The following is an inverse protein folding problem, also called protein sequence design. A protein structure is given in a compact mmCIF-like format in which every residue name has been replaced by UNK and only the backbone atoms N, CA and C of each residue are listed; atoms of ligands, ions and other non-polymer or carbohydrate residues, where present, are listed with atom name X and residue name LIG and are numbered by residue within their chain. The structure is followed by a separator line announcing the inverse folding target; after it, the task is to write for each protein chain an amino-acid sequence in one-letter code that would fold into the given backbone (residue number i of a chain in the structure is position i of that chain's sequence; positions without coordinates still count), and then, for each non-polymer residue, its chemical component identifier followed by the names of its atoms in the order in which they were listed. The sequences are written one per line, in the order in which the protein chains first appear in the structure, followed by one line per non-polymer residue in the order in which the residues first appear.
data_IF_317992948497
#
_entry.id   IF_317992948497
#
_cell.length_a   1.000
_cell.length_b   1.000
_cell.length_c   1.000
_cell.angle_alpha   90.00
_cell.angle_beta   90.00
_cell.angle_gamma   90.00
#
_symmetry.space_group_name_H-M   'P 1'
#
loop_
_entity.id
_entity.type
_entity.pdbx_description
1 polymer ?
#
# COMPACT_ATOMS: atom_id res chain seq x y z
N UNK A 1 -83.14 28.75 18.93
CA UNK A 1 -83.57 26.81 18.86
C UNK A 1 -81.86 26.01 18.14
N UNK A 2 -81.55 25.14 19.52
CA UNK A 2 -80.27 24.92 19.36
C UNK A 2 -80.87 23.80 18.42
N UNK A 3 -79.67 23.01 17.32
CA UNK A 3 -79.34 22.18 16.78
C UNK A 3 -78.07 21.57 16.90
N UNK A 4 -77.61 20.68 16.81
CA UNK A 4 -76.57 19.48 17.25
C UNK A 4 -75.43 19.52 16.43
N UNK A 5 -74.55 19.56 17.01
CA UNK A 5 -73.48 18.54 15.84
C UNK A 5 -73.41 17.64 15.78
N UNK A 6 -72.64 17.07 14.40
CA UNK A 6 -71.69 16.21 13.82
C UNK A 6 -71.00 16.32 13.03
N UNK A 7 -70.31 15.70 14.21
CA UNK A 7 -68.67 15.64 13.84
C UNK A 7 -68.27 14.20 13.14
N UNK A 8 -68.04 14.31 12.21
CA UNK A 8 -67.95 13.04 11.39
C UNK A 8 -66.18 12.97 11.31
N UNK A 9 -65.81 11.74 12.09
CA UNK A 9 -64.32 11.29 12.84
C UNK A 9 -64.01 10.62 11.31
N UNK A 10 -63.35 11.26 10.47
CA UNK A 10 -62.10 10.49 9.57
C UNK A 10 -61.21 10.27 10.53
N UNK A 11 -60.77 8.65 10.78
CA UNK A 11 -59.37 8.11 11.25
C UNK A 11 -58.51 8.15 10.05
N UNK A 12 -57.72 8.96 10.10
CA UNK A 12 -56.49 8.72 9.08
C UNK A 12 -54.99 7.83 9.53
N UNK A 13 -55.16 6.43 9.40
CA UNK A 13 -54.57 5.63 10.13
C UNK A 13 -53.35 5.81 9.55
N UNK A 14 -52.64 7.17 10.47
CA UNK A 14 -51.26 6.79 10.02
C UNK A 14 -50.21 5.46 10.23
N UNK A 15 -50.07 4.75 9.42
CA UNK A 15 -49.05 3.69 9.70
C UNK A 15 -47.32 4.31 9.95
N UNK A 16 -47.30 3.93 11.11
CA UNK A 16 -45.88 4.95 12.16
C UNK A 16 -45.05 3.07 11.26
N UNK A 17 -44.33 3.68 10.13
CA UNK A 17 -43.06 2.65 10.06
C UNK A 17 -42.23 2.68 11.24
N UNK A 18 -42.20 2.01 12.49
CA UNK A 18 -41.13 2.08 13.18
C UNK A 18 -40.14 1.78 12.60
N UNK A 19 -39.17 2.78 12.13
CA UNK A 19 -37.76 2.57 11.92
C UNK A 19 -37.12 1.91 12.85
N UNK A 20 -36.98 0.09 12.66
CA UNK A 20 -35.59 -0.33 13.01
C UNK A 20 -35.04 0.28 12.10
N UNK A 21 -33.80 1.06 13.02
CA UNK A 21 -32.45 1.25 12.73
C UNK A 21 -32.20 -0.66 12.86
N UNK A 22 -31.85 -1.27 11.25
CA UNK A 22 -30.81 -2.43 11.50
C UNK A 22 -29.71 -2.11 11.68
N UNK A 23 -29.12 -2.17 13.03
CA UNK A 23 -28.23 -3.24 13.40
C UNK A 23 -27.11 -2.34 12.67
N UNK A 24 -26.65 -1.25 13.10
CA UNK A 24 -25.09 -0.80 12.68
C UNK A 24 -24.35 -1.98 13.43
N UNK A 25 -23.87 -3.18 13.14
CA UNK A 25 -22.51 -3.84 13.35
C UNK A 25 -21.87 -2.70 13.97
N UNK A 26 -21.75 -2.10 15.03
CA UNK A 26 -20.64 -1.88 15.42
C UNK A 26 -19.66 -2.42 15.47
N UNK A 27 -18.43 -2.90 14.44
CA UNK A 27 -17.36 -3.22 14.44
C UNK A 27 -16.63 -2.64 15.13
N UNK A 28 -16.33 -3.04 16.83
CA UNK A 28 -15.76 -3.16 17.47
C UNK A 28 -14.46 -2.61 16.69
N UNK A 29 -13.80 -1.69 16.88
CA UNK A 29 -11.88 -1.58 16.10
C UNK A 29 -11.07 -2.39 16.97
N UNK A 30 -10.95 -3.79 16.22
CA UNK A 30 -9.78 -4.43 16.33
C UNK A 30 -8.81 -3.30 16.70
N UNK A 31 -7.66 -3.34 17.80
CA UNK A 31 -6.54 -2.51 17.65
C UNK A 31 -5.93 -3.15 17.04
N UNK A 32 -5.46 -2.66 15.69
CA UNK A 32 -4.54 -3.13 14.63
C UNK A 32 -3.21 -3.10 15.53
N UNK A 33 -2.72 -4.46 15.68
CA UNK A 33 -1.05 -4.23 16.31
C UNK A 33 -0.60 -4.13 15.16
N UNK A 34 0.01 -2.84 14.98
CA UNK A 34 1.10 -2.06 14.42
C UNK A 34 2.26 -3.30 13.99
N UNK A 35 2.46 -3.63 13.09
CA UNK A 35 3.27 -4.33 12.54
C UNK A 35 4.89 -3.61 13.07
N UNK A 36 5.91 -4.80 13.87
CA UNK A 36 7.48 -4.29 14.48
C UNK A 36 7.97 -4.15 13.11
N UNK A 37 8.14 -4.16 11.89
CA UNK A 37 8.60 -4.42 10.93
C UNK A 37 7.63 -4.33 9.59
N UNK A 38 8.32 -3.67 8.60
CA UNK A 38 7.94 -4.29 7.27
C UNK A 38 9.02 -5.46 6.42
N UNK A 39 8.00 -6.39 5.84
CA UNK A 39 8.27 -7.24 4.62
C UNK A 39 7.64 -6.59 3.19
N UNK A 40 9.48 -6.72 2.52
CA UNK A 40 9.21 -6.75 1.28
C UNK A 40 9.74 -8.10 0.19
N UNK A 41 9.03 -8.78 -0.07
CA UNK A 41 9.41 -10.01 -1.07
C UNK A 41 9.49 -9.40 -2.54
N UNK A 42 10.48 -10.05 -3.09
CA UNK A 42 10.72 -9.61 -4.60
C UNK A 42 11.13 -11.51 -4.89
N UNK A 43 10.30 -11.50 -5.86
CA UNK A 43 10.73 -12.65 -6.92
C UNK A 43 10.71 -12.72 -8.22
N UNK A 44 11.62 -13.66 -8.35
CA UNK A 44 12.15 -13.82 -9.71
C UNK A 44 11.33 -14.76 -10.39
N UNK A 45 10.22 -14.76 -11.09
CA UNK A 45 8.73 -15.83 -11.35
C UNK A 45 9.56 -16.68 -12.75
N UNK A 46 10.29 -15.78 -13.46
CA UNK A 46 10.73 -16.51 -14.62
C UNK A 46 12.32 -15.75 -15.34
N UNK A 47 13.49 -16.07 -15.72
CA UNK A 47 14.32 -16.00 -16.77
C UNK A 47 14.65 -16.74 -17.47
N UNK A 48 15.01 -16.96 -18.86
CA UNK A 48 16.10 -17.76 -19.51
C UNK A 48 16.72 -18.81 -19.06
N UNK A 49 17.27 -18.18 -18.78
CA UNK A 49 18.67 -18.59 -18.21
C UNK A 49 18.59 -18.82 -16.37
N UNK A 50 18.08 -18.81 -15.72
CA UNK A 50 17.47 -18.69 -15.00
C UNK A 50 17.92 -20.14 -13.67
N UNK A 51 17.83 -20.98 -14.49
CA UNK A 51 18.29 -22.31 -13.84
C UNK A 51 19.99 -22.80 -14.39
N UNK A 52 20.63 -21.76 -15.51
CA UNK A 52 21.97 -21.61 -15.94
C UNK A 52 23.22 -21.34 -14.81
N UNK A 53 24.10 -22.19 -14.98
CA UNK A 53 25.33 -22.14 -13.77
C UNK A 53 26.09 -20.54 -14.68
N UNK A 54 26.33 -19.13 -13.50
CA UNK A 54 26.95 -18.30 -13.51
C UNK A 54 25.35 -16.85 -13.55
N UNK A 55 24.18 -17.84 -14.04
CA UNK A 55 23.04 -16.54 -13.47
C UNK A 55 23.11 -16.09 -11.86
N UNK A 56 22.81 -14.57 -11.84
CA UNK A 56 22.79 -14.49 -10.36
C UNK A 56 21.79 -13.07 -10.49
N UNK A 57 21.93 -12.84 -9.68
CA UNK A 57 20.74 -11.56 -9.81
C UNK A 57 21.35 -10.67 -8.18
N UNK A 58 21.37 -8.84 -8.54
CA UNK A 58 21.94 -8.06 -6.92
C UNK A 58 20.89 -7.04 -7.04
N UNK A 59 20.14 -7.00 -5.73
CA UNK A 59 19.24 -6.07 -5.25
C UNK A 59 20.13 -5.04 -4.30
N UNK A 60 20.24 -3.79 -4.63
CA UNK A 60 20.00 -2.69 -4.06
C UNK A 60 19.26 -1.65 -3.55
N UNK A 61 18.72 -1.44 -2.29
CA UNK A 61 17.45 -0.97 -2.30
C UNK A 61 17.66 -0.05 -1.33
N UNK A 62 16.96 1.25 -0.76
CA UNK A 62 16.50 2.11 -0.29
C UNK A 62 15.18 1.84 0.53
N UNK A 63 14.38 1.52 1.51
CA UNK A 63 13.15 1.48 2.17
C UNK A 63 12.99 2.81 3.35
N UNK A 64 11.94 4.01 2.65
CA UNK A 64 11.31 5.39 3.29
C UNK A 64 10.26 5.08 3.68
N UNK A 65 10.07 6.12 4.68
CA UNK A 65 8.37 6.26 4.59
C UNK A 65 8.38 8.15 4.27
N UNK A 66 7.48 8.69 4.28
CA UNK A 66 6.72 9.97 4.08
C UNK A 66 5.53 10.17 4.03
N UNK A 67 5.22 11.70 4.77
CA UNK A 67 3.87 11.56 4.93
C UNK A 67 3.08 12.25 3.11
N UNK A 68 1.66 11.19 3.55
CA UNK A 68 1.24 11.75 2.11
C UNK A 68 0.72 13.18 1.52
N UNK A 69 0.99 13.99 2.53
CA UNK A 69 0.86 15.55 1.78
C UNK A 69 2.68 15.94 0.80
N UNK A 70 3.32 15.15 1.33
CA UNK A 70 4.74 15.47 1.13
C UNK A 70 4.82 14.84 0.15
N UNK A 71 4.38 13.60 -0.59
CA UNK A 71 4.37 12.64 -1.62
C UNK A 71 3.83 13.21 -2.72
N UNK A 72 2.56 14.05 -2.09
CA UNK A 72 2.03 14.42 -3.08
C UNK A 72 2.62 16.01 -4.25
N UNK A 73 3.22 16.83 -3.22
CA UNK A 73 3.92 17.73 -3.74
C UNK A 73 5.34 17.60 -4.18
N UNK A 74 5.96 16.16 -3.78
CA UNK A 74 7.11 15.93 -4.47
C UNK A 74 6.85 15.36 -6.28
N UNK A 75 5.48 14.68 -5.80
CA UNK A 75 4.77 14.17 -7.27
C UNK A 75 4.62 15.32 -8.38
N UNK A 76 4.18 16.53 -7.49
CA UNK A 76 3.85 17.67 -8.36
C UNK A 76 5.04 18.61 -8.93
N UNK A 77 6.22 18.04 -8.00
CA UNK A 77 7.20 18.56 -8.65
C UNK A 77 8.17 17.49 -9.72
N UNK A 78 7.39 16.59 -9.82
CA UNK A 78 8.32 15.73 -10.62
C UNK A 78 9.23 14.53 -10.23
N UNK A 79 9.52 14.79 -8.82
CA UNK A 79 10.80 14.02 -7.98
C UNK A 79 10.49 12.60 -8.11
N UNK A 80 9.39 11.68 -8.24
CA UNK A 80 9.26 10.54 -8.44
C UNK A 80 9.39 10.04 -10.13
N UNK A 81 10.43 10.33 -10.91
CA UNK A 81 10.50 9.75 -11.90
C UNK A 81 11.50 8.42 -12.20
N UNK A 82 11.00 7.51 -12.46
CA UNK A 82 11.78 5.87 -12.28
C UNK A 82 13.27 6.02 -12.83
N UNK A 83 14.13 5.93 -12.10
CA UNK A 83 15.86 6.40 -12.20
C UNK A 83 15.96 8.36 -12.53
N UNK A 84 15.17 8.69 -11.48
CA UNK A 84 15.99 10.15 -10.88
C UNK A 84 17.07 9.71 -9.52
N UNK A 85 18.10 10.14 -9.43
CA UNK A 85 18.71 10.04 -8.38
C UNK A 85 18.33 10.84 -7.13
N UNK A 86 17.23 11.78 -7.21
CA UNK A 86 16.46 12.33 -6.11
C UNK A 86 15.36 11.22 -5.06
N UNK A 87 15.89 10.87 -4.01
CA UNK A 87 15.32 10.51 -2.97
C UNK A 87 14.33 10.86 -2.09
N UNK A 88 13.35 11.10 -1.84
CA UNK A 88 12.08 11.54 -0.80
C UNK A 88 12.17 10.85 0.00
N UNK A 89 11.41 11.21 1.60
CA UNK A 89 11.23 10.97 2.26
C UNK A 89 12.40 10.46 3.60
N UNK A 90 12.07 10.27 5.02
CA UNK A 90 13.01 9.62 6.11
C UNK A 90 13.64 7.96 5.16
N UNK A 91 14.56 7.86 5.27
CA UNK A 91 15.33 6.53 5.34
C UNK A 91 15.26 6.05 6.23
N UNK A 92 14.48 4.59 6.28
CA UNK A 92 14.34 3.69 7.07
C UNK A 92 15.79 2.61 7.05
N UNK A 93 15.88 1.96 6.18
CA UNK A 93 16.36 1.20 5.77
C UNK A 93 17.33 0.89 4.49
N UNK A 94 18.78 0.60 3.73
CA UNK A 94 19.00 0.82 2.82
C UNK A 94 20.09 -0.80 2.59
N UNK A 95 20.03 -1.44 1.80
CA UNK A 95 21.10 -2.57 1.67
C UNK A 95 21.32 -3.18 0.22
N UNK A 96 21.92 -4.30 0.18
CA UNK A 96 22.37 -4.97 -0.79
C UNK A 96 22.31 -6.19 -1.10
N UNK A 97 21.55 -7.34 -1.76
CA UNK A 97 21.25 -8.30 -1.27
C UNK A 97 22.00 -9.40 -2.76
N UNK A 98 22.44 -10.02 -3.02
CA UNK A 98 23.31 -10.55 -4.16
C UNK A 98 23.08 -12.66 -3.48
N UNK A 99 22.61 -12.81 -5.02
CA UNK A 99 22.55 -14.49 -5.17
C UNK A 99 22.63 -14.89 -6.28
N UNK A 100 22.90 -15.83 -6.35
CA UNK A 100 23.05 -16.76 -7.38
C UNK A 100 21.50 -17.64 -7.50
N UNK A 101 21.39 -17.93 -8.69
CA UNK A 101 19.41 -17.91 -9.19
C UNK A 101 19.84 -19.71 -9.37
N UNK A 102 20.39 -20.69 -9.34
CA UNK A 102 20.66 -21.86 -9.51
C UNK A 102 19.68 -22.80 -8.83
N UNK A 103 19.71 -22.16 -7.35
CA UNK A 103 18.63 -22.50 -6.26
C UNK A 103 17.37 -22.07 -6.61
N UNK A 104 16.27 -22.89 -6.79
CA UNK A 104 14.90 -22.60 -6.80
C UNK A 104 14.69 -21.11 -5.37
N UNK A 105 14.94 -21.93 -4.54
CA UNK A 105 14.79 -20.74 -3.50
C UNK A 105 15.76 -19.36 -3.10
N UNK A 106 16.65 -19.30 -3.80
CA UNK A 106 17.19 -17.91 -4.26
C UNK A 106 16.61 -16.79 -5.13
N UNK A 107 15.85 -17.63 -5.54
CA UNK A 107 14.82 -16.60 -6.65
C UNK A 107 14.17 -15.54 -5.92
N UNK A 108 13.87 -15.98 -4.63
CA UNK A 108 12.78 -14.92 -3.56
C UNK A 108 13.70 -14.30 -2.43
N UNK A 109 13.75 -12.96 -3.01
CA UNK A 109 14.26 -12.54 -1.36
C UNK A 109 13.22 -11.50 -0.73
N UNK A 110 13.48 -11.82 0.65
CA UNK A 110 12.55 -11.54 1.71
C UNK A 110 13.13 -10.18 2.59
N UNK A 111 12.78 -9.37 2.31
CA UNK A 111 13.49 -7.90 3.42
C UNK A 111 12.58 -7.93 4.68
N UNK A 112 13.37 -7.58 5.62
CA UNK A 112 12.56 -8.06 6.94
C UNK A 112 12.80 -6.37 7.40
N UNK A 113 12.64 -5.62 7.32
CA UNK A 113 12.65 -4.03 7.64
C UNK A 113 12.36 -3.90 8.90
N UNK A 114 13.31 -3.56 9.99
CA UNK A 114 12.52 -2.92 11.45
C UNK A 114 11.94 -2.05 11.81
N UNK A 115 11.26 -1.63 12.41
CA UNK A 115 10.67 -0.17 12.11
C UNK A 115 12.03 0.86 13.69
N UNK A 116 12.01 2.27 13.35
CA UNK A 116 11.83 2.61 15.02
C UNK A 116 10.89 2.93 15.91
N UNK A 117 10.97 2.61 17.42
CA UNK A 117 9.91 3.57 18.14
C UNK A 117 9.38 4.87 17.41
N UNK A 118 10.29 5.56 16.83
CA UNK A 118 9.34 6.98 16.28
C UNK A 118 8.32 6.50 15.21
N UNK A 119 9.46 6.01 13.89
CA UNK A 119 8.41 4.84 13.29
C UNK A 119 7.03 4.51 13.45
N UNK A 120 7.18 3.51 14.96
CA UNK A 120 5.92 2.65 15.37
C UNK A 120 4.85 3.89 15.86
N UNK A 121 5.43 4.96 16.40
CA UNK A 121 4.64 5.82 17.16
C UNK A 121 3.86 6.94 16.28
N UNK A 122 4.83 7.21 14.46
CA UNK A 122 3.79 7.56 13.33
C UNK A 122 2.74 7.02 13.34
N UNK A 123 3.21 5.63 12.99
CA UNK A 123 2.39 4.76 12.36
C UNK A 123 1.25 4.60 13.31
N UNK A 124 1.01 4.85 14.58
CA UNK A 124 0.02 4.74 15.71
C UNK A 124 -0.88 5.48 15.95
N UNK A 125 -0.20 6.89 15.65
CA UNK A 125 -1.06 7.98 16.06
C UNK A 125 -1.80 8.19 14.33
N UNK A 126 -1.70 7.58 13.37
CA UNK A 126 -2.56 8.21 12.08
C UNK A 126 -4.25 7.70 12.27
N UNK A 127 -4.62 8.93 11.68
CA UNK A 127 -6.22 8.76 11.60
C UNK A 127 -6.60 7.55 11.24
N UNK A 128 -7.77 6.45 11.80
CA UNK A 128 -8.08 5.68 11.32
C UNK A 128 -9.12 5.48 10.26
N UNK A 129 -9.79 6.85 9.91
CA UNK A 129 -10.59 6.92 8.83
C UNK A 129 -10.23 8.40 8.26
N UNK A 130 -10.20 7.87 6.92
CA UNK A 130 -10.31 9.70 6.20
C UNK A 130 -11.57 10.26 6.43
N UNK A 131 -11.51 11.24 6.60
CA UNK A 131 -13.16 12.38 6.68
C UNK A 131 -13.37 12.10 5.47
N UNK A 132 -14.45 11.04 4.59
CA UNK A 132 -15.03 11.63 3.49
C UNK A 132 -16.37 12.73 3.78
N UNK A 133 -15.96 13.81 2.50
CA UNK A 133 -16.21 14.87 1.99
C UNK A 133 -17.18 14.55 1.28
N UNK A 134 -18.96 15.15 1.16
CA UNK A 134 -19.67 14.73 0.82
C UNK A 134 -19.58 15.89 -0.59
N UNK A 135 -19.10 16.17 -1.73
CA UNK A 135 -19.62 17.10 -3.08
C UNK A 135 -20.53 17.83 -2.81
N UNK A 136 -20.09 18.93 -2.54
CA UNK A 136 -21.29 20.22 -2.96
C UNK A 136 -21.02 21.21 -1.70
N UNK A 137 -20.71 21.20 -0.55
CA UNK A 137 -20.59 21.64 1.01
C UNK A 137 -19.07 21.33 1.80
N UNK A 138 -18.24 21.64 1.36
CA UNK A 138 -16.98 21.33 2.49
C UNK A 138 -16.92 22.87 3.32
N UNK A 139 -16.81 22.81 4.68
CA UNK A 139 -16.49 24.29 5.67
C UNK A 139 -14.91 24.22 5.50
N UNK A 140 -14.83 25.67 5.97
CA UNK A 140 -13.18 25.42 6.28
C UNK A 140 -12.69 24.91 6.87
N UNK A 141 -13.46 24.58 8.28
CA UNK A 141 -13.43 23.31 9.36
C UNK A 141 -12.52 22.01 8.87
N UNK A 142 -13.46 21.45 8.01
CA UNK A 142 -13.35 20.07 7.04
C UNK A 142 -12.19 20.68 6.20
N UNK A 143 -12.00 21.70 5.60
CA UNK A 143 -10.62 21.50 4.89
C UNK A 143 -9.43 21.44 5.51
N UNK A 144 -9.67 22.49 7.12
CA UNK A 144 -8.31 22.37 7.93
C UNK A 144 -8.10 21.13 8.40
N UNK A 145 -9.20 20.00 8.74
CA UNK A 145 -9.06 18.91 9.19
C UNK A 145 -8.53 17.81 8.22
N UNK A 146 -8.94 17.64 6.75
CA UNK A 146 -8.67 16.75 5.58
C UNK A 146 -6.81 17.53 5.76
N UNK A 147 -6.73 18.70 5.82
CA UNK A 147 -5.25 19.16 5.64
C UNK A 147 -4.00 18.39 6.75
N UNK A 148 -4.64 19.04 7.72
CA UNK A 148 -3.92 17.79 8.85
C UNK A 148 -4.20 16.52 8.74
N UNK A 149 -4.92 15.78 8.67
CA UNK A 149 -4.99 14.28 8.35
C UNK A 149 -4.06 13.82 7.08
N UNK A 150 -3.93 14.88 5.97
CA UNK A 150 -3.22 14.51 4.89
C UNK A 150 -1.77 14.40 5.25
N UNK A 151 -1.48 15.36 6.56
CA UNK A 151 -0.19 15.40 7.03
C UNK A 151 -0.05 14.06 8.03
N UNK A 152 -0.71 13.07 8.16
CA UNK A 152 -0.71 12.42 9.71
C UNK A 152 -0.88 10.87 8.52
N UNK A 153 -1.11 10.89 7.43
CA UNK A 153 -0.92 9.32 7.09
C UNK A 153 0.05 9.08 6.05
N UNK A 154 0.73 7.84 5.97
CA UNK A 154 1.96 7.78 6.39
C UNK A 154 2.25 6.64 5.09
N UNK A 155 3.30 6.83 4.51
CA UNK A 155 3.35 6.29 2.93
C UNK A 155 4.43 5.72 2.72
N UNK A 156 4.95 4.63 2.63
CA UNK A 156 6.20 3.86 1.89
C UNK A 156 6.89 4.12 1.00
N UNK A 157 7.76 4.23 0.84
CA UNK A 157 8.44 4.05 -0.69
C UNK A 157 9.58 3.00 -0.49
N UNK A 158 9.49 1.96 -1.80
CA UNK A 158 10.33 1.36 -1.82
C UNK A 158 11.57 1.56 -3.47
N UNK A 159 12.78 1.98 -3.19
CA UNK A 159 13.61 2.41 -4.68
C UNK A 159 14.38 0.65 -4.85
N UNK A 160 14.49 0.26 -5.30
CA UNK A 160 14.72 -0.76 -5.57
C UNK A 160 15.63 -0.64 -6.94
N UNK A 161 16.94 -1.51 -7.36
CA UNK A 161 17.12 -1.41 -8.14
C UNK A 161 17.83 -2.79 -8.00
N UNK A 162 17.12 -3.61 -9.08
CA UNK A 162 17.18 -4.72 -10.01
C UNK A 162 18.30 -5.32 -10.70
N UNK A 163 19.60 -5.97 -10.37
CA UNK A 163 20.85 -6.21 -11.43
C UNK A 163 20.57 -7.63 -11.79
N UNK A 164 20.18 -8.09 -12.67
CA UNK A 164 19.72 -9.57 -13.02
C UNK A 164 21.34 -10.32 -13.91
N UNK A 165 22.40 -10.89 -14.51
CA UNK A 165 22.94 -11.65 -14.99
C UNK A 165 22.24 -12.83 -15.97
N UNK A 166 21.85 -12.92 -16.89
CA UNK A 166 20.93 -14.11 -17.29
C UNK A 166 22.04 -14.49 -18.25
N UNK A 167 22.49 -15.98 -18.16
CA UNK A 167 23.39 -16.74 -18.34
C UNK A 167 23.35 -17.09 -20.37
N UNK A 168 22.19 -17.58 -20.06
CA UNK A 168 21.56 -18.34 -21.41
C UNK A 168 21.52 -16.75 -22.58
N UNK A 169 20.97 -15.76 -21.87
CA UNK A 169 21.07 -14.39 -23.01
C UNK A 169 22.29 -13.79 -22.65
N UNK A 170 23.16 -14.12 -22.37
CA UNK A 170 24.52 -13.90 -22.00
C UNK A 170 24.51 -11.93 -21.52
N UNK A 171 23.80 -11.57 -21.04
CA UNK A 171 22.81 -10.30 -21.08
C UNK A 171 22.58 -9.76 -19.69
N UNK A 172 22.74 -8.42 -19.38
CA UNK A 172 22.81 -7.69 -17.88
C UNK A 172 21.56 -6.85 -17.85
N UNK A 173 20.68 -6.85 -16.77
CA UNK A 173 19.32 -5.99 -17.00
C UNK A 173 19.71 -5.32 -15.61
N UNK A 174 19.34 -4.03 -15.57
CA UNK A 174 19.01 -2.84 -14.65
C UNK A 174 17.95 -2.50 -14.70
N UNK A 175 16.96 -3.09 -13.62
CA UNK A 175 15.30 -3.04 -13.98
C UNK A 175 15.16 -1.94 -12.02
N UNK A 176 15.01 -0.78 -12.58
CA UNK A 176 14.54 0.32 -11.69
C UNK A 176 12.91 -0.10 -11.31
N UNK A 177 12.77 -0.42 -9.99
CA UNK A 177 11.32 -1.01 -9.37
C UNK A 177 10.90 0.00 -8.62
N UNK A 178 10.91 0.86 -8.33
CA UNK A 178 10.37 1.92 -7.59
C UNK A 178 8.93 1.30 -7.03
N UNK A 179 8.70 1.45 -5.88
CA UNK A 179 6.91 1.53 -5.81
C UNK A 179 6.63 1.80 -4.40
N UNK A 180 5.44 2.82 -4.23
CA UNK A 180 4.65 3.58 -2.77
C UNK A 180 3.66 2.30 -2.47
N UNK A 181 3.27 3.03 -1.02
CA UNK A 181 2.11 2.23 -0.66
C UNK A 181 1.86 2.36 0.77
N UNK A 182 0.47 3.13 1.03
CA UNK A 182 -0.20 4.19 1.83
C UNK A 182 -0.26 2.57 2.71
N UNK A 183 0.22 3.09 4.04
CA UNK A 183 -0.15 2.71 5.21
C UNK A 183 -1.42 2.32 5.60
N UNK A 184 -2.18 2.84 5.23
CA UNK A 184 -3.57 2.60 5.60
C UNK A 184 -4.39 1.76 4.38
N UNK A 185 -3.70 1.49 3.44
CA UNK A 185 -4.24 0.72 2.36
C UNK A 185 -3.37 -1.03 2.66
N UNK A 186 -2.49 -0.66 3.41
CA UNK A 186 -1.58 -1.92 3.54
C UNK A 186 -0.80 -2.02 5.44
N UNK A 187 -2.03 -1.88 6.46
CA UNK A 187 -1.31 -1.74 7.32
C UNK A 187 -0.71 -3.22 8.17
N UNK A 188 -0.81 -4.21 7.15
CA UNK A 188 0.22 -5.48 7.92
C UNK A 188 1.63 -5.07 7.45
N UNK A 189 2.02 -3.52 6.26
CA UNK A 189 3.10 -3.42 6.40
C UNK A 189 4.11 -4.82 5.26
N UNK A 190 3.35 -5.32 4.80
CA UNK A 190 3.67 -6.72 3.73
C UNK A 190 3.64 -6.37 2.41
N UNK A 191 4.72 -6.69 1.27
CA UNK A 191 4.61 -5.90 0.03
C UNK A 191 5.31 -6.96 -0.82
N UNK A 192 4.44 -6.98 -1.99
CA UNK A 192 5.55 -7.91 -2.69
C UNK A 192 5.42 -7.78 -4.48
N UNK A 193 6.77 -8.04 -4.97
CA UNK A 193 7.22 -7.59 -6.36
C UNK A 193 7.52 -8.70 -6.57
N UNK A 194 7.39 -9.27 -8.06
CA UNK A 194 7.18 -10.04 -9.24
C UNK A 194 8.01 -9.40 -10.19
N UNK A 195 9.21 -10.18 -10.83
CA UNK A 195 9.93 -9.83 -12.08
C UNK A 195 10.15 -10.92 -12.93
N UNK A 196 9.91 -10.81 -14.28
CA UNK A 196 9.51 -11.77 -15.32
C UNK A 196 10.24 -11.38 -15.91
N UNK A 197 11.61 -11.82 -16.92
CA UNK A 197 12.29 -11.56 -17.97
C UNK A 197 11.75 -12.72 -19.21
N UNK A 198 11.16 -12.81 -19.96
CA UNK A 198 10.91 -13.39 -21.10
C UNK A 198 12.32 -13.89 -22.16
N UNK A 199 12.20 -14.58 -22.95
CA UNK A 199 13.44 -15.17 -23.69
C UNK A 199 13.64 -14.11 -24.94
N UNK A 200 12.68 -13.06 -25.34
CA UNK A 200 12.83 -12.00 -26.17
C UNK A 200 13.68 -10.83 -25.61
N UNK A 201 13.75 -11.11 -24.48
CA UNK A 201 15.41 -10.06 -23.34
C UNK A 201 14.41 -9.30 -22.93
N UNK A 202 12.73 -9.16 -23.19
CA UNK A 202 12.19 -8.22 -22.93
C UNK A 202 11.58 -8.71 -21.43
N UNK A 203 11.25 -8.08 -20.69
CA UNK A 203 10.73 -7.75 -18.73
C UNK A 203 10.00 -7.43 -18.44
N UNK A 204 8.88 -7.31 -17.64
CA UNK A 204 8.07 -6.84 -16.86
C UNK A 204 8.11 -7.09 -14.95
N UNK A 205 7.64 -5.98 -14.50
CA UNK A 205 7.60 -5.99 -13.15
C UNK A 205 6.28 -5.57 -12.84
N UNK A 206 5.20 -6.78 -11.93
CA UNK A 206 4.51 -6.42 -11.13
C UNK A 206 4.54 -6.19 -9.65
N UNK A 207 3.44 -5.83 -9.39
CA UNK A 207 3.54 -5.83 -7.89
C UNK A 207 1.78 -6.14 -7.80
N UNK A 208 1.65 -7.47 -6.55
CA UNK A 208 0.51 -8.22 -6.73
C UNK A 208 -0.14 -7.45 -4.82
N UNK A 209 -1.39 -7.72 -4.99
CA UNK A 209 -2.03 -8.02 -3.85
C UNK A 209 -3.28 -8.78 -3.29
N UNK A 210 -3.78 -8.73 -2.68
CA UNK A 210 -2.27 -9.60 -1.64
C UNK A 210 -1.08 -10.51 -1.91
N UNK A 211 -0.43 -10.99 -1.41
CA UNK A 211 0.53 -11.83 -1.93
C UNK A 211 -0.15 -13.22 -1.95
N UNK A 212 -0.14 -13.64 -2.91
CA UNK A 212 -0.77 -14.91 -3.50
C UNK A 212 -0.15 -15.99 -2.02
N UNK A 213 -0.72 -16.21 -0.92
CA UNK A 213 -0.34 -17.67 -0.49
C UNK A 213 -1.05 -18.78 -1.26
N UNK A 214 -0.15 -19.26 -1.96
CA UNK A 214 -0.59 -20.60 -1.80
C UNK A 214 -0.98 -21.27 -1.09
N UNK A 215 -2.08 -21.53 -0.75
CA UNK A 215 -2.49 -22.72 0.38
C UNK A 215 -1.61 -23.88 0.05
N UNK A 216 -1.10 -24.47 0.94
CA UNK A 216 -0.23 -25.71 0.83
C UNK A 216 -1.05 -26.44 1.44
N UNK A 217 -1.91 -27.38 -0.19
CA UNK A 217 -2.85 -28.29 0.03
C UNK A 217 -1.32 -29.49 -0.23
#
# INVERSE_FOLDING_TARGET
MIKILSLSLTAILFLAASSTPSNQRVRVPVSQEIPKAATVEIVLVNAPGINDEGSKWEITYEFRIINQAAEWQAWKQGKFKAGSGERVGELIKEGTVKETLRSPANRKVVLKIPFSPKILERLRNQPRERIKTTPGQITPEEIKLLKEQETEFQVFLFYPVINIYDAKLKKNFIIPASRTWAFEEYPQARFEMTVEINDDGTYRVKSSWPPKTRASN
#
